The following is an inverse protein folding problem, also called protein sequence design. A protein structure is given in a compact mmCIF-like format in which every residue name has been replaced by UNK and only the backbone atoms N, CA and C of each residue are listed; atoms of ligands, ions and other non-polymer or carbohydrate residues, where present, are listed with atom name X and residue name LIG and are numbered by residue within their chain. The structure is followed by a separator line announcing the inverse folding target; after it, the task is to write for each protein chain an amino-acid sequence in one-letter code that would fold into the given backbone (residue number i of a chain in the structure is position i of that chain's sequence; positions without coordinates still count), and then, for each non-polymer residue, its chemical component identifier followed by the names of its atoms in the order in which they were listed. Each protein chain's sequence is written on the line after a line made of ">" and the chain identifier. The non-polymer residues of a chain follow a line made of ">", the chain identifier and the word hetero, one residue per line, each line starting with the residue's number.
data_IF_054833409825
#
_entry.id   IF_054833409825
#
_cell.length_a   1.000
_cell.length_b   1.000
_cell.length_c   1.000
_cell.angle_alpha   90.00
_cell.angle_beta   90.00
_cell.angle_gamma   90.00
#
_symmetry.space_group_name_H-M   'P 1'
#
loop_
_entity.id
_entity.type
_entity.pdbx_description
1 polymer ?
#
# COMPACT_ATOMS: atom_id res chain seq x y z
N UNK A 1 10.40 4.98 -41.01
CA UNK A 1 8.74 4.20 -41.18
C UNK A 1 9.31 4.90 -39.24
N UNK A 2 8.22 5.81 -38.72
CA UNK A 2 7.93 6.45 -37.55
C UNK A 2 7.12 5.89 -37.14
N UNK A 3 6.77 5.16 -36.04
CA UNK A 3 6.02 4.46 -34.78
C UNK A 3 5.41 5.81 -34.19
N UNK A 4 4.46 5.84 -34.17
CA UNK A 4 3.77 6.95 -33.60
C UNK A 4 3.14 6.06 -32.43
N UNK A 5 3.08 6.45 -30.64
CA UNK A 5 3.05 6.08 -29.74
C UNK A 5 1.87 6.76 -29.66
N UNK A 6 0.55 5.37 -29.50
CA UNK A 6 -1.18 6.38 -29.44
C UNK A 6 -0.59 5.91 -27.78
N UNK A 7 -0.44 7.32 -26.90
CA UNK A 7 -0.93 7.58 -25.43
C UNK A 7 -1.82 8.01 -25.95
N UNK A 8 -2.91 7.39 -24.49
CA UNK A 8 -4.46 7.50 -24.76
C UNK A 8 -4.40 9.09 -24.04
N UNK A 9 -4.92 9.93 -23.99
CA UNK A 9 -5.29 11.02 -23.27
C UNK A 9 -5.80 11.03 -21.79
N UNK A 10 -5.08 11.65 -20.77
CA UNK A 10 -5.38 11.20 -19.62
C UNK A 10 -6.69 11.22 -18.91
N UNK A 11 -7.48 12.58 -19.44
CA UNK A 11 -9.02 12.76 -19.00
C UNK A 11 -9.78 11.77 -19.47
N UNK A 12 -9.34 10.56 -20.12
CA UNK A 12 -10.42 9.21 -20.08
C UNK A 12 -10.25 8.18 -19.04
N UNK A 13 -9.48 8.93 -17.77
CA UNK A 13 -9.67 8.13 -16.64
C UNK A 13 -10.17 8.30 -15.99
N UNK A 14 -11.55 7.33 -15.16
CA UNK A 14 -12.50 7.74 -14.47
C UNK A 14 -12.22 8.56 -13.04
N UNK A 15 -11.11 8.05 -12.49
CA UNK A 15 -10.26 9.24 -11.72
C UNK A 15 -10.02 10.47 -11.76
N UNK A 16 -9.83 10.77 -12.79
CA UNK A 16 -9.77 12.39 -13.47
C UNK A 16 -10.62 13.17 -12.97
N UNK A 17 -11.96 12.59 -13.40
CA UNK A 17 -13.83 13.13 -12.87
C UNK A 17 -13.51 13.21 -11.72
N UNK A 18 -13.28 12.01 -11.31
CA UNK A 18 -13.37 12.44 -9.45
C UNK A 18 -12.63 13.06 -8.95
N UNK A 19 -11.46 13.15 -8.98
CA UNK A 19 -10.54 14.66 -8.43
C UNK A 19 -11.20 16.10 -9.05
N UNK A 20 -11.99 15.93 -10.43
CA UNK A 20 -12.40 17.48 -10.92
C UNK A 20 -13.63 17.75 -9.82
N UNK A 21 -14.58 16.96 -9.86
CA UNK A 21 -15.91 16.96 -8.97
C UNK A 21 -15.38 17.31 -6.91
N UNK A 22 -14.64 16.80 -6.51
CA UNK A 22 -14.10 17.45 -5.45
C UNK A 22 -14.01 18.67 -5.30
N UNK A 23 -12.71 19.20 -6.12
CA UNK A 23 -12.70 20.86 -6.64
C UNK A 23 -13.97 21.47 -6.43
N UNK A 24 -14.54 20.82 -7.17
CA UNK A 24 -16.00 21.91 -7.53
C UNK A 24 -16.56 22.11 -6.31
N UNK A 25 -17.29 21.20 -6.00
CA UNK A 25 -17.87 20.87 -4.42
C UNK A 25 -17.40 21.90 -3.07
N UNK A 26 -15.86 22.14 -3.36
CA UNK A 26 -15.08 22.98 -2.49
C UNK A 26 -15.59 24.75 -3.12
N UNK A 27 -15.27 25.20 -3.85
CA UNK A 27 -15.68 26.35 -4.30
C UNK A 27 -16.86 26.68 -4.20
N UNK A 28 -18.11 25.98 -4.43
CA UNK A 28 -19.14 26.43 -4.56
C UNK A 28 -19.82 26.73 -2.80
N UNK A 29 -19.40 25.97 -2.08
CA UNK A 29 -19.60 26.57 -0.61
C UNK A 29 -18.73 27.53 0.28
N UNK A 30 -17.80 28.53 -0.67
CA UNK A 30 -17.08 29.24 -0.26
C UNK A 30 -18.09 30.40 -0.76
N UNK A 31 -18.85 30.76 -1.69
CA UNK A 31 -19.48 31.87 -2.31
C UNK A 31 -20.77 32.02 -1.41
N UNK A 32 -21.71 31.34 -0.81
CA UNK A 32 -23.14 31.67 -0.80
C UNK A 32 -23.23 32.51 0.89
N UNK A 33 -22.25 32.34 1.43
CA UNK A 33 -22.22 33.20 2.81
C UNK A 33 -22.03 34.41 3.08
N UNK A 34 -22.06 35.77 2.87
CA UNK A 34 -22.31 36.83 3.29
C UNK A 34 -23.40 37.58 4.12
N UNK A 35 -23.14 37.47 5.52
CA UNK A 35 -24.76 37.67 6.17
C UNK A 35 -24.49 39.34 6.37
N UNK A 36 -25.58 39.55 6.36
CA UNK A 36 -25.53 41.32 7.23
C UNK A 36 -25.44 41.24 8.85
N UNK A 37 -24.63 41.96 8.91
CA UNK A 37 -24.28 43.10 10.69
C UNK A 37 -25.47 42.95 11.92
N UNK A 38 -23.95 42.78 13.18
CA UNK A 38 -24.29 42.96 14.49
C UNK A 38 -24.86 41.67 15.45
N UNK A 39 -23.84 41.18 16.00
CA UNK A 39 -23.72 41.96 17.58
C UNK A 39 -22.38 40.70 18.20
N UNK A 40 -21.64 41.48 19.00
CA UNK A 40 -20.21 40.82 19.74
C UNK A 40 -20.69 39.69 20.32
N UNK A 41 -20.26 38.73 20.31
CA UNK A 41 -19.76 37.84 21.42
C UNK A 41 -18.38 36.92 21.08
N UNK A 42 -17.63 37.44 21.68
CA UNK A 42 -16.78 35.94 22.38
C UNK A 42 -16.36 34.80 21.60
N UNK A 43 -14.72 35.34 21.40
CA UNK A 43 -14.03 34.52 20.37
C UNK A 43 -13.97 33.02 21.63
N UNK A 44 -14.62 32.43 20.90
CA UNK A 44 -13.66 30.76 21.60
C UNK A 44 -13.20 30.59 20.07
N UNK A 45 -11.64 30.39 21.23
CA UNK A 45 -9.98 29.73 20.16
C UNK A 45 -10.53 28.21 20.11
N UNK A 46 -10.95 28.02 19.04
CA UNK A 46 -11.25 26.36 18.95
C UNK A 46 -9.78 25.76 18.97
N UNK A 47 -9.15 25.85 19.94
CA UNK A 47 -7.56 24.96 20.15
C UNK A 47 -7.80 23.04 19.14
N UNK A 48 -7.63 23.42 17.67
CA UNK A 48 -7.78 22.05 17.40
C UNK A 48 -6.57 20.94 18.06
N UNK A 49 -6.98 20.48 19.10
CA UNK A 49 -6.27 19.48 19.19
C UNK A 49 -5.76 18.34 18.86
N UNK A 50 -5.31 18.23 17.69
CA UNK A 50 -4.80 17.23 16.71
C UNK A 50 -4.16 16.09 17.62
N UNK A 51 -5.47 15.05 18.25
CA UNK A 51 -4.63 14.20 18.46
C UNK A 51 -4.19 13.08 17.66
N UNK A 52 -3.00 12.84 17.76
CA UNK A 52 -2.52 12.23 17.61
C UNK A 52 -2.65 10.92 17.01
N UNK A 53 -3.92 10.28 16.44
CA UNK A 53 -4.44 8.86 16.58
C UNK A 53 -3.06 8.00 15.90
N UNK A 54 -2.16 7.82 16.69
CA UNK A 54 -1.27 6.38 16.42
C UNK A 54 -1.85 5.34 15.56
N UNK A 55 -1.23 5.54 14.38
CA UNK A 55 -1.21 4.64 13.64
C UNK A 55 -1.67 2.88 14.02
N UNK A 56 -2.12 2.34 13.37
CA UNK A 56 -2.86 0.60 13.93
C UNK A 56 -3.34 0.36 12.71
N UNK A 57 -2.53 -1.02 12.51
CA UNK A 57 -2.82 -2.04 10.86
C UNK A 57 -4.26 -2.47 11.78
N UNK A 58 -5.14 -1.98 10.58
CA UNK A 58 -6.33 -3.10 10.80
C UNK A 58 -6.34 -4.22 9.46
N UNK A 59 -7.44 -4.41 9.16
CA UNK A 59 -7.69 -6.02 8.47
C UNK A 59 -8.14 -5.21 7.59
N UNK A 60 -8.54 -4.34 7.26
CA UNK A 60 -9.27 -3.59 5.69
C UNK A 60 -7.88 -2.93 5.51
N UNK A 61 -7.38 -2.11 6.26
CA UNK A 61 -6.16 -1.46 5.62
C UNK A 61 -4.78 -2.20 5.59
N UNK A 62 -4.81 -3.92 6.59
CA UNK A 62 -3.93 -4.80 5.63
C UNK A 62 -4.71 -5.12 4.03
N UNK A 63 -5.59 -5.82 4.02
CA UNK A 63 -6.19 -5.76 2.47
C UNK A 63 -6.25 -4.59 1.66
N UNK A 64 -6.17 -3.35 1.58
CA UNK A 64 -5.88 -2.55 1.06
C UNK A 64 -4.38 -2.26 0.33
N UNK A 65 -3.34 -2.53 1.47
CA UNK A 65 -2.34 -2.84 1.70
C UNK A 65 -1.51 -3.90 0.78
N UNK A 66 -2.34 -4.96 0.72
CA UNK A 66 -1.45 -5.75 -0.05
C UNK A 66 -2.39 -5.55 -1.00
N UNK A 67 -3.55 -4.76 -1.60
CA UNK A 67 -3.89 -4.35 -3.21
C UNK A 67 -2.95 -3.12 -3.41
N UNK A 68 -2.20 -2.31 -3.00
CA UNK A 68 -1.61 -1.65 -3.49
C UNK A 68 0.16 -2.11 -3.54
N UNK A 69 0.19 -3.25 -2.76
CA UNK A 69 1.70 -4.02 -2.96
C UNK A 69 1.57 -4.37 -4.64
N UNK A 70 0.30 -5.14 -4.67
CA UNK A 70 0.11 -6.04 -6.19
C UNK A 70 0.30 -4.99 -7.40
N UNK A 71 -0.17 -3.34 -7.42
CA UNK A 71 0.10 -2.71 -8.24
C UNK A 71 1.49 -2.41 -8.84
N UNK A 72 2.50 -1.99 -7.29
CA UNK A 72 3.49 -1.11 -7.55
C UNK A 72 4.22 -2.17 -6.73
N UNK A 73 4.46 -3.20 -6.15
CA UNK A 73 5.55 -4.33 -6.49
C UNK A 73 6.25 -4.61 -7.84
N UNK A 74 7.65 -4.63 -8.13
CA UNK A 74 8.04 -5.29 -9.20
C UNK A 74 9.18 -6.20 -8.27
N UNK A 75 9.24 -7.53 -8.46
CA UNK A 75 10.14 -8.58 -8.20
C UNK A 75 10.78 -9.36 -8.63
N UNK A 76 12.01 -8.98 -9.14
CA UNK A 76 12.61 -10.02 -9.90
C UNK A 76 13.05 -10.74 -9.50
N UNK A 77 13.16 -12.28 -10.55
CA UNK A 77 14.32 -13.68 -9.93
C UNK A 77 15.39 -13.71 -11.43
N UNK A 78 16.38 -13.55 -11.23
CA UNK A 78 16.79 -12.95 -12.53
C UNK A 78 16.62 -12.14 -13.64
N UNK A 79 16.15 -11.27 -13.62
CA UNK A 79 15.89 -10.00 -14.75
C UNK A 79 14.14 -10.52 -14.97
N UNK A 80 13.88 -11.60 -15.09
CA UNK A 80 12.03 -12.15 -14.74
C UNK A 80 11.29 -11.38 -14.01
N UNK A 81 10.64 -11.02 -14.68
CA UNK A 81 9.17 -10.52 -13.32
C UNK A 81 8.90 -11.87 -12.66
N UNK A 82 8.50 -11.73 -11.43
CA UNK A 82 7.97 -13.08 -10.57
C UNK A 82 6.12 -12.45 -10.33
N UNK A 83 6.14 -13.46 -10.91
CA UNK A 83 4.12 -13.09 -10.97
C UNK A 83 3.70 -13.80 -9.48
N UNK A 84 2.90 -12.70 -8.51
CA UNK A 84 2.60 -13.09 -7.26
C UNK A 84 0.89 -12.54 -7.30
N UNK A 85 0.42 -13.52 -5.93
CA UNK A 85 -0.68 -13.17 -5.58
C UNK A 85 -0.56 -12.55 -3.92
N UNK A 86 -0.83 -11.41 -3.88
CA UNK A 86 -0.55 -10.75 -2.10
C UNK A 86 -1.98 -11.13 -1.77
N UNK A 87 -1.87 -11.23 -0.26
CA UNK A 87 -3.05 -10.90 0.44
C UNK A 87 -2.68 -10.10 1.81
N UNK A 88 -3.22 -9.51 3.13
CA UNK A 88 -3.16 -9.00 3.68
C UNK A 88 -4.47 -8.75 4.67
N UNK A 89 -3.39 -8.90 6.14
CA UNK A 89 -5.05 -8.68 7.46
C UNK A 89 -3.76 -7.70 8.13
N UNK A 90 -4.49 -7.54 9.93
CA UNK A 90 -3.61 -6.61 10.50
C UNK A 90 -2.34 -6.97 10.86
N UNK A 91 -1.79 -7.81 10.32
CA UNK A 91 -0.35 -8.46 11.30
C UNK A 91 0.48 -8.93 9.90
N UNK A 92 0.14 -9.37 8.89
CA UNK A 92 0.62 -9.78 7.92
C UNK A 92 0.26 -9.71 6.47
N UNK A 93 1.44 -9.41 5.61
CA UNK A 93 1.10 -9.37 4.15
C UNK A 93 1.70 -11.01 3.69
N UNK A 94 0.86 -11.57 3.22
CA UNK A 94 0.98 -12.79 2.21
C UNK A 94 1.07 -12.63 1.02
N UNK A 95 2.22 -13.29 0.40
CA UNK A 95 2.43 -13.71 -0.56
C UNK A 95 2.50 -15.02 -1.69
N UNK A 96 1.80 -15.00 -2.38
CA UNK A 96 1.74 -16.29 -3.36
C UNK A 96 2.69 -16.55 -4.73
N UNK A 97 3.63 -17.01 -5.01
CA UNK A 97 4.43 -17.27 -5.67
C UNK A 97 4.15 -18.99 -6.29
N UNK A 98 4.49 -19.05 -7.69
CA UNK A 98 4.28 -20.00 -8.42
C UNK A 98 4.78 -21.58 -7.50
N UNK A 99 4.40 -22.66 -7.61
CA UNK A 99 3.84 -24.03 -6.84
C UNK A 99 5.03 -24.14 -7.43
N UNK A 100 6.28 -24.22 -8.28
CA UNK A 100 7.26 -24.80 -8.63
C UNK A 100 8.56 -23.87 -7.72
N UNK A 101 8.63 -22.92 -6.86
CA UNK A 101 8.93 -22.41 -5.72
C UNK A 101 9.48 -23.98 -4.98
N UNK A 102 8.53 -24.29 -4.60
CA UNK A 102 8.33 -25.51 -3.53
C UNK A 102 9.54 -26.27 -3.50
N UNK A 103 9.67 -26.67 -4.85
CA UNK A 103 11.00 -27.35 -5.36
C UNK A 103 12.71 -27.08 -5.38
N UNK A 104 12.63 -25.58 -5.01
CA UNK A 104 13.96 -24.94 -5.21
C UNK A 104 14.76 -25.19 -4.67
N UNK A 105 15.91 -24.90 -4.47
CA UNK A 105 16.71 -24.81 -3.34
C UNK A 105 16.76 -23.57 -2.35
N UNK A 106 17.64 -23.76 -1.42
CA UNK A 106 17.27 -22.73 -0.04
C UNK A 106 17.59 -21.58 -0.05
N UNK A 107 18.94 -21.72 -0.84
CA UNK A 107 19.38 -20.46 -1.18
C UNK A 107 18.07 -19.97 -2.02
N UNK A 108 17.77 -19.90 -3.37
CA UNK A 108 16.90 -19.37 -4.00
C UNK A 108 15.46 -18.83 -3.74
N UNK A 109 15.31 -19.99 -2.41
CA UNK A 109 14.05 -19.15 -1.77
C UNK A 109 14.02 -18.05 -0.72
N UNK A 110 15.26 -18.28 -0.16
CA UNK A 110 15.88 -16.86 0.60
C UNK A 110 16.14 -15.85 -0.11
N UNK A 111 17.12 -15.86 -1.40
CA UNK A 111 16.79 -14.49 -2.26
C UNK A 111 15.50 -14.46 -3.03
N UNK A 112 14.71 -14.50 -3.50
CA UNK A 112 13.30 -14.10 -3.73
C UNK A 112 12.60 -13.75 -2.49
N UNK A 113 12.40 -14.35 -1.05
CA UNK A 113 11.86 -13.94 0.20
C UNK A 113 12.67 -12.74 0.48
N UNK A 114 13.65 -12.25 0.16
CA UNK A 114 14.23 -10.74 1.00
C UNK A 114 14.27 -9.90 -0.30
N UNK A 115 14.05 -10.06 -1.64
CA UNK A 115 13.66 -9.46 -2.42
C UNK A 115 12.42 -9.07 -2.50
N UNK A 116 11.33 -9.60 -1.66
CA UNK A 116 9.98 -9.51 -1.62
C UNK A 116 10.10 -8.49 -0.31
N UNK A 117 10.72 -8.88 0.56
CA UNK A 117 10.65 -8.14 2.01
C UNK A 117 11.31 -6.74 1.71
N UNK A 118 12.26 -6.50 1.10
CA UNK A 118 12.68 -4.94 0.15
C UNK A 118 11.44 -4.41 -0.69
N UNK A 119 11.05 -4.83 -1.19
CA UNK A 119 10.11 -4.18 -2.28
C UNK A 119 8.99 -4.20 -0.80
N UNK A 120 8.40 -4.59 -0.14
CA UNK A 120 7.59 -4.72 0.64
C UNK A 120 7.53 -3.39 1.97
N UNK A 121 8.71 -3.33 2.34
CA UNK A 121 9.40 -1.97 3.08
C UNK A 121 9.14 -1.14 2.86
N UNK A 122 9.70 -0.74 0.96
CA UNK A 122 9.80 0.03 0.24
C UNK A 122 7.90 0.81 -0.16
N UNK A 123 7.63 -0.09 -0.36
CA UNK A 123 6.09 0.12 -0.91
C UNK A 123 5.26 0.18 0.78
N UNK A 124 5.47 -0.35 1.16
CA UNK A 124 4.78 0.14 2.88
C UNK A 124 4.85 1.64 3.53
N UNK A 125 6.42 2.72 3.48
CA UNK A 125 6.66 3.28 3.33
C UNK A 125 5.62 4.45 2.44
N UNK A 126 5.72 4.62 1.12
CA UNK A 126 5.13 4.86 0.03
C UNK A 126 3.76 4.99 0.10
N UNK A 127 3.44 3.79 0.74
CA UNK A 127 1.85 4.10 1.13
C UNK A 127 1.22 4.52 1.73
N UNK A 128 2.27 4.70 3.35
CA UNK A 128 1.86 5.00 4.35
C UNK A 128 1.87 6.98 4.22
N UNK A 129 3.01 7.59 3.69
CA UNK A 129 3.00 8.49 3.02
C UNK A 129 1.77 8.72 2.28
N UNK A 130 1.55 8.60 1.07
CA UNK A 130 0.58 9.09 -0.05
C UNK A 130 -1.16 9.24 1.00
N UNK A 131 -1.40 7.88 2.01
CA UNK A 131 -2.30 8.38 2.86
C UNK A 131 -2.45 9.58 4.15
N UNK A 132 -1.01 9.78 4.28
CA UNK A 132 -0.55 11.09 5.46
C UNK A 132 -0.63 10.17 6.94
N UNK A 133 -0.01 8.69 6.41
CA UNK A 133 0.12 7.80 7.89
C UNK A 133 1.19 8.16 9.14
N UNK A 134 0.77 8.37 9.67
CA UNK A 134 2.30 8.52 10.86
C UNK A 134 2.26 7.27 11.14
N UNK A 135 3.13 6.24 10.91
CA UNK A 135 3.53 4.83 10.81
C UNK A 135 4.94 4.94 11.45
N UNK A 136 5.14 4.07 12.85
CA UNK A 136 6.18 3.33 12.99
C UNK A 136 7.17 2.17 12.36
N UNK A 137 7.65 2.59 11.70
CA UNK A 137 8.29 1.55 10.57
C UNK A 137 9.14 0.13 10.94
N UNK A 138 9.22 0.02 12.27
CA UNK A 138 9.87 -0.83 13.23
C UNK A 138 8.61 -1.96 13.64
N UNK A 139 7.68 -0.90 13.69
CA UNK A 139 6.68 -2.06 14.93
C UNK A 139 5.12 -1.85 14.13
N UNK A 140 4.71 -0.92 12.87
CA UNK A 140 3.31 -0.75 12.12
C UNK A 140 3.40 -1.82 10.68
N UNK A 141 4.64 -1.63 10.06
CA UNK A 141 5.32 -2.80 9.25
C UNK A 141 4.14 -3.92 8.86
N UNK A 142 3.54 -4.60 8.46
CA UNK A 142 3.36 -5.74 8.58
C UNK A 142 4.22 -7.17 8.22
N UNK A 143 4.16 -8.28 9.08
CA UNK A 143 4.71 -8.99 8.45
C UNK A 143 4.89 -10.10 7.19
N UNK A 144 6.52 -10.11 6.77
CA UNK A 144 6.00 -11.00 5.82
C UNK A 144 5.84 -12.48 5.52
N UNK A 145 4.87 -12.98 4.85
CA UNK A 145 4.81 -14.58 4.23
C UNK A 145 4.45 -14.68 2.77
N UNK A 146 5.60 -15.36 2.61
CA UNK A 146 5.91 -16.27 1.35
C UNK A 146 5.28 -17.69 1.30
N UNK A 147 4.14 -18.11 0.51
CA UNK A 147 3.41 -19.08 -0.14
C UNK A 147 3.80 -19.88 -1.27
N UNK A 148 3.58 -20.66 -1.54
CA UNK A 148 3.26 -21.08 -2.79
C UNK A 148 2.00 -21.79 -3.16
N UNK A 149 1.53 -21.14 -4.34
CA UNK A 149 -0.04 -21.68 -4.97
C UNK A 149 -0.42 -22.86 -4.95
N UNK A 150 0.21 -23.66 -4.63
CA UNK A 150 -0.41 -25.03 -4.60
C UNK A 150 -1.43 -25.67 -3.57
N UNK A 151 -2.49 -25.98 -3.58
CA UNK A 151 -3.26 -26.68 -2.63
C UNK A 151 -3.52 -26.53 -1.63
N UNK A 152 -2.21 -27.11 -0.81
CA UNK A 152 -1.57 -27.15 -0.03
C UNK A 152 -0.83 -25.69 0.70
N UNK A 153 -0.55 -25.11 0.17
CA UNK A 153 -0.67 -23.20 0.55
C UNK A 153 0.87 -23.43 1.15
N UNK A 154 1.76 -24.33 0.65
CA UNK A 154 3.07 -24.99 1.71
C UNK A 154 3.99 -23.24 1.47
N UNK A 155 3.99 -23.13 3.05
CA UNK A 155 5.00 -21.84 3.26
C UNK A 155 5.94 -22.27 3.05
N UNK A 156 6.87 -20.87 2.22
CA UNK A 156 8.67 -21.16 1.90
C UNK A 156 9.31 -20.98 2.92
N UNK A 157 8.92 -19.24 3.42
CA UNK A 157 9.37 -18.43 4.22
C UNK A 157 8.32 -17.62 5.09
N UNK A 158 9.14 -17.12 6.10
CA UNK A 158 8.15 -15.71 6.77
C UNK A 158 9.64 -15.19 7.66
N UNK A 159 9.31 -13.41 7.38
CA UNK A 159 9.93 -12.58 8.50
C UNK A 159 9.60 -13.70 9.44
N UNK A 160 11.04 -12.65 10.07
CA UNK A 160 11.05 -12.85 11.76
C UNK A 160 12.30 -12.06 11.77
N UNK A 161 12.50 -10.73 13.00
CA UNK A 161 12.82 -9.67 13.42
C UNK A 161 13.81 -8.72 11.79
N UNK A 162 13.08 -8.73 11.28
CA UNK A 162 13.49 -7.92 9.86
C UNK A 162 14.36 -8.20 9.10
N UNK A 163 14.17 -10.23 9.09
CA UNK A 163 14.89 -10.94 8.55
C UNK A 163 14.18 -12.19 8.03
N UNK A 164 14.16 -12.66 6.67
CA UNK A 164 13.64 -13.59 5.81
C UNK A 164 14.19 -14.94 6.69
N UNK A 165 12.93 -16.13 6.96
CA UNK A 165 13.59 -17.53 7.54
C UNK A 165 12.84 -18.47 6.29
N UNK A 166 14.22 -19.62 5.92
CA UNK A 166 13.15 -20.26 5.29
C UNK A 166 12.68 -21.29 5.90
N UNK A 167 11.17 -22.10 6.22
CA UNK A 167 10.62 -23.07 6.71
C UNK A 167 11.35 -24.43 6.13
N UNK A 168 11.49 -25.21 7.51
CA UNK A 168 12.21 -26.37 6.86
C UNK A 168 10.56 -27.41 6.37
#
# INVERSE_FOLDING_TARGET
>A
MNKRTNSKPIYKRVWFWVLIAIVSIGVVNGILNTPPKNTATKTEKTTSTTVEQKFKMTKELGEEFALYFKENAEVLDKGEKVDFVPGGDDKNLSVRIGESWKNESTSRKIYISNEFLKAKNSIFEKWAQEKGYNVDLEKDIPQLLVYTSDSAKTQISQEYKGEMKILK
#
